data_IF_994892994940
#
_entry.id   IF_994892994940
#
_cell.length_a   1.000
_cell.length_b   1.000
_cell.length_c   1.000
_cell.angle_alpha   90.00
_cell.angle_beta   90.00
_cell.angle_gamma   90.00
#
_symmetry.space_group_name_H-M   'P 1'
#
loop_
_entity.id
_entity.type
_entity.pdbx_description
1 polymer ?
#
# COMPACT_ATOMS: atom_id res chain seq x y z
N UNK A 1 16.58 1.82 -15.69
CA UNK A 1 14.98 1.80 -15.21
C UNK A 1 14.66 2.56 -16.09
N UNK A 2 13.29 2.30 -16.72
CA UNK A 2 12.01 2.54 -17.18
C UNK A 2 11.30 3.60 -16.46
N UNK A 3 11.40 4.75 -16.77
CA UNK A 3 10.92 5.87 -16.19
C UNK A 3 9.00 5.46 -16.09
N UNK A 4 8.75 4.30 -16.95
CA UNK A 4 6.97 3.91 -16.49
C UNK A 4 6.62 3.56 -15.42
N UNK A 5 8.10 2.58 -14.50
CA UNK A 5 7.83 1.93 -13.54
C UNK A 5 7.92 2.94 -12.13
N UNK A 6 8.26 4.16 -12.55
CA UNK A 6 8.22 5.09 -11.44
C UNK A 6 6.73 5.78 -11.06
N UNK A 7 5.79 5.69 -11.96
CA UNK A 7 4.60 6.71 -11.54
C UNK A 7 3.76 5.64 -11.96
N UNK A 8 2.87 5.41 -11.07
CA UNK A 8 1.30 4.52 -11.59
C UNK A 8 0.82 5.50 -11.86
N UNK A 9 0.53 4.97 -13.39
CA UNK A 9 -0.49 6.18 -14.35
C UNK A 9 -2.10 5.42 -14.14
N UNK A 10 -2.76 6.73 -13.85
CA UNK A 10 -3.65 6.59 -13.24
C UNK A 10 -4.56 7.01 -14.76
N UNK A 11 -5.22 6.32 -15.29
CA UNK A 11 -6.11 6.63 -16.81
C UNK A 11 -6.99 7.82 -16.43
N UNK A 12 -6.85 9.10 -17.36
CA UNK A 12 -7.70 10.16 -17.14
C UNK A 12 -9.17 10.23 -16.55
N UNK A 13 -10.04 9.24 -17.38
CA UNK A 13 -11.17 8.49 -17.66
C UNK A 13 -11.29 7.68 -16.55
N UNK A 14 -10.20 6.97 -15.83
CA UNK A 14 -10.74 6.35 -14.47
C UNK A 14 -11.80 6.71 -14.00
N UNK A 15 -12.88 5.77 -13.76
CA UNK A 15 -13.84 5.31 -13.12
C UNK A 15 -13.69 4.41 -12.22
N UNK A 16 -13.39 4.27 -10.98
CA UNK A 16 -13.07 3.48 -9.96
C UNK A 16 -12.53 4.03 -9.01
N UNK A 17 -11.43 3.33 -8.06
CA UNK A 17 -10.74 3.31 -6.57
C UNK A 17 -9.19 3.46 -7.01
N UNK A 18 -8.67 4.69 -6.15
CA UNK A 18 -7.43 4.70 -5.74
C UNK A 18 -6.84 4.51 -4.17
N UNK A 19 -6.03 3.39 -4.20
CA UNK A 19 -5.27 3.53 -2.81
C UNK A 19 -3.95 3.90 -2.54
N UNK A 20 -4.06 5.15 -1.76
CA UNK A 20 -2.58 5.45 -1.52
C UNK A 20 -2.41 5.30 0.16
N UNK A 21 -1.07 5.25 0.44
CA UNK A 21 -1.05 4.76 2.03
C UNK A 21 0.19 5.50 2.70
N UNK A 22 0.73 5.38 3.90
CA UNK A 22 1.99 5.98 3.88
C UNK A 22 2.20 5.33 5.03
N UNK A 23 3.64 5.09 5.56
CA UNK A 23 4.26 4.25 6.72
C UNK A 23 5.73 5.01 7.74
N UNK A 24 5.01 5.26 8.95
CA UNK A 24 6.40 5.98 9.27
C UNK A 24 7.21 5.30 10.88
N UNK A 25 8.20 5.71 11.20
CA UNK A 25 9.18 5.03 12.08
C UNK A 25 9.60 5.91 12.88
N UNK A 26 10.05 5.64 13.87
CA UNK A 26 10.71 5.98 14.64
C UNK A 26 12.33 5.15 14.91
N UNK A 27 13.57 5.41 14.96
CA UNK A 27 14.57 4.99 15.11
C UNK A 27 14.18 3.92 16.64
N UNK A 28 15.08 3.31 17.06
CA UNK A 28 15.20 2.34 18.13
C UNK A 28 15.27 3.09 19.20
N UNK A 29 16.55 4.10 19.36
CA UNK A 29 16.80 5.02 20.35
C UNK A 29 15.80 6.03 20.97
N UNK A 30 14.77 6.41 20.05
CA UNK A 30 13.38 7.24 19.94
C UNK A 30 12.33 6.39 20.32
N UNK A 31 12.40 5.19 21.15
CA UNK A 31 11.29 4.27 21.08
C UNK A 31 11.19 3.43 20.05
N UNK A 32 11.37 3.60 19.02
CA UNK A 32 10.79 2.30 17.93
C UNK A 32 9.31 2.17 17.82
N UNK A 33 8.60 2.90 17.54
CA UNK A 33 7.42 2.92 17.54
C UNK A 33 7.19 3.79 15.81
N UNK A 34 5.89 3.54 15.51
CA UNK A 34 5.56 4.18 14.31
C UNK A 34 4.55 4.16 13.91
N UNK A 35 3.91 4.14 12.92
CA UNK A 35 2.58 4.65 12.07
C UNK A 35 2.19 4.26 10.90
N UNK A 36 1.03 3.81 10.55
CA UNK A 36 0.82 4.16 9.22
C UNK A 36 -0.67 4.52 8.79
N UNK A 37 -0.88 4.66 7.29
CA UNK A 37 -2.12 5.20 7.53
C UNK A 37 -2.44 4.96 5.60
N UNK A 38 -3.87 5.17 5.28
CA UNK A 38 -4.40 4.34 4.30
C UNK A 38 -5.74 5.38 3.78
N UNK A 39 -5.75 5.71 2.42
CA UNK A 39 -6.93 6.82 2.06
C UNK A 39 -7.23 5.66 0.57
N UNK A 40 -8.96 5.18 0.66
CA UNK A 40 -9.37 5.03 -0.51
C UNK A 40 -10.28 6.05 -0.96
N UNK A 41 -10.20 6.17 -2.17
CA UNK A 41 -10.84 7.60 -3.32
C UNK A 41 -11.62 6.93 -4.28
N UNK A 42 -12.23 7.48 -4.35
CA UNK A 42 -13.19 7.01 -5.28
C UNK A 42 -12.88 8.40 -6.83
N UNK A 43 -12.48 8.40 -7.82
CA UNK A 43 -12.17 8.38 -9.24
C UNK A 43 -13.47 8.95 -10.14
N UNK A 44 -13.80 9.90 -11.04
CA UNK A 44 -13.01 10.88 -11.29
C UNK A 44 -13.57 11.85 -10.35
N UNK A 45 -14.26 12.34 -8.97
CA UNK A 45 -14.68 13.02 -8.29
C UNK A 45 -13.46 13.16 -6.99
N UNK A 46 -12.57 12.44 -6.78
CA UNK A 46 -11.41 12.51 -5.50
C UNK A 46 -12.05 12.39 -4.05
N UNK A 47 -13.21 12.08 -4.34
CA UNK A 47 -14.04 11.65 -3.22
C UNK A 47 -13.41 10.55 -1.98
N UNK A 48 -13.14 11.05 -0.76
CA UNK A 48 -12.39 10.29 -0.01
C UNK A 48 -13.69 9.38 0.78
N UNK A 49 -13.58 7.86 0.32
CA UNK A 49 -14.30 7.16 0.87
C UNK A 49 -14.06 6.31 2.10
N UNK A 50 -12.63 6.11 2.30
CA UNK A 50 -12.14 5.95 4.11
C UNK A 50 -10.73 6.30 3.99
N UNK A 51 -10.52 6.45 5.16
CA UNK A 51 -9.34 7.67 5.79
C UNK A 51 -9.31 6.98 7.29
N UNK A 52 -7.97 6.25 7.20
CA UNK A 52 -7.53 5.37 8.52
C UNK A 52 -6.42 5.75 8.80
N UNK A 53 -5.60 5.23 10.09
CA UNK A 53 -4.71 5.27 10.31
C UNK A 53 -4.24 3.98 11.18
N UNK A 54 -3.47 3.64 11.83
CA UNK A 54 -2.80 2.70 12.97
C UNK A 54 -1.61 2.60 13.49
N UNK A 55 -1.74 2.59 14.66
CA UNK A 55 -0.21 3.29 15.71
C UNK A 55 0.50 1.59 15.76
N UNK A 56 1.70 1.87 15.29
CA UNK A 56 2.95 0.36 15.41
C UNK A 56 3.89 0.59 16.64
N UNK A 57 3.26 -0.32 17.39
CA UNK A 57 4.57 -0.11 19.11
C UNK A 57 6.02 -0.09 19.10
N UNK A 58 6.03 -1.51 17.72
CA UNK A 58 7.49 -1.73 17.46
C UNK A 58 7.66 -2.01 16.39
N UNK A 59 8.29 -0.86 14.59
CA UNK A 59 8.42 -1.42 13.55
C UNK A 59 9.57 -0.55 13.24
N UNK A 60 9.97 -0.69 11.89
CA UNK A 60 10.82 -0.17 10.78
C UNK A 60 9.85 0.19 9.44
N UNK A 61 10.35 1.68 8.74
CA UNK A 61 9.38 2.29 7.99
C UNK A 61 9.11 1.35 6.95
N UNK A 62 9.59 0.59 6.17
CA UNK A 62 9.75 -0.45 5.26
C UNK A 62 8.19 -1.39 5.58
N UNK A 63 8.15 -1.65 7.15
CA UNK A 63 7.20 -2.40 7.72
C UNK A 63 6.21 -1.94 7.78
N UNK A 64 5.95 -0.80 8.34
CA UNK A 64 5.05 0.51 8.35
C UNK A 64 4.40 0.81 6.92
N UNK A 65 4.81 0.41 6.20
CA UNK A 65 4.61 0.94 4.57
C UNK A 65 3.78 -0.12 4.50
N UNK A 66 4.05 -1.39 4.47
CA UNK A 66 3.81 -2.76 3.67
C UNK A 66 2.24 -2.66 4.68
N UNK A 67 2.22 -2.61 6.01
CA UNK A 67 0.98 -2.44 6.94
C UNK A 67 -0.06 -1.66 6.42
N UNK A 68 0.41 -0.11 6.07
CA UNK A 68 -0.49 0.96 5.93
C UNK A 68 -0.91 0.30 4.47
N UNK A 69 -0.40 -0.29 3.26
CA UNK A 69 -0.97 -0.70 1.96
C UNK A 69 -1.65 -1.97 2.52
N UNK A 70 -0.89 -3.11 3.34
CA UNK A 70 -2.11 -3.88 3.15
C UNK A 70 -3.55 -3.96 4.24
N UNK A 71 -3.07 -3.05 5.25
CA UNK A 71 -4.55 -2.95 5.90
C UNK A 71 -5.16 -1.69 4.73
N UNK A 72 -4.71 -1.10 4.24
CA UNK A 72 -5.39 -0.37 2.64
C UNK A 72 -6.69 -1.21 1.88
N UNK A 73 -5.71 -2.14 1.39
CA UNK A 73 -6.35 -3.28 0.61
C UNK A 73 -7.16 -4.47 1.33
N UNK A 74 -7.13 -4.43 2.62
CA UNK A 74 -8.38 -5.13 3.24
C UNK A 74 -9.53 -4.20 3.10
N UNK A 75 -9.35 -2.84 3.32
CA UNK A 75 -10.47 -1.98 3.78
C UNK A 75 -10.84 -1.76 2.10
N UNK A 76 -10.35 -2.05 1.35
CA UNK A 76 -10.58 -1.88 -0.36
C UNK A 76 -11.89 -3.16 0.05
N UNK A 77 -11.14 -4.21 -0.32
CA UNK A 77 -11.54 -5.04 -0.06
C UNK A 77 -13.10 -5.45 0.47
N UNK A 78 -12.87 -4.92 1.90
CA UNK A 78 -14.13 -4.75 2.40
C UNK A 78 -15.88 -3.67 1.86
N UNK A 79 -14.82 -2.63 1.54
CA UNK A 79 -16.18 -2.05 0.94
C UNK A 79 -16.24 -2.33 -0.65
N UNK A 80 -16.16 -3.45 -0.46
CA UNK A 80 -16.86 -4.06 -2.41
C UNK A 80 -16.33 -3.68 -3.19
N UNK A 81 -14.69 -3.00 -3.07
CA UNK A 81 -13.88 -2.54 -4.62
C UNK A 81 -13.74 -3.96 -5.30
N UNK A 82 -13.70 -4.13 -6.49
CA UNK A 82 -13.15 -5.04 -7.44
C UNK A 82 -11.96 -4.80 -8.05
N UNK A 83 -11.74 -3.43 -8.73
CA UNK A 83 -10.48 -2.96 -9.02
C UNK A 83 -9.98 -2.03 -8.51
N UNK A 84 -8.98 -1.99 -8.22
CA UNK A 84 -7.77 -1.07 -7.41
C UNK A 84 -6.61 -0.78 -8.15
N UNK A 85 -6.06 0.59 -8.12
CA UNK A 85 -4.94 1.41 -8.10
C UNK A 85 -4.23 1.53 -7.08
N UNK A 86 -3.00 1.24 -6.64
CA UNK A 86 -2.44 1.37 -5.44
C UNK A 86 -1.30 2.54 -5.94
N UNK A 87 -0.99 3.59 -4.86
CA UNK A 87 -0.14 4.45 -5.21
C UNK A 87 0.46 4.65 -3.73
N UNK A 88 1.99 5.20 -3.96
CA UNK A 88 2.56 5.67 -2.92
C UNK A 88 4.07 6.19 -3.17
N UNK A 89 4.80 6.69 -2.00
CA UNK A 89 6.07 7.20 -2.04
C UNK A 89 7.52 5.72 -1.91
N UNK A 90 6.87 4.73 -1.56
CA UNK A 90 7.55 3.52 -1.03
C UNK A 90 8.14 3.00 -2.36
N UNK A 91 8.71 3.20 -2.80
CA UNK A 91 9.35 2.37 -4.50
C UNK A 91 9.71 0.54 -3.77
N UNK A 92 9.97 0.39 -2.35
CA UNK A 92 10.29 -0.66 -1.76
C UNK A 92 9.32 -1.49 -2.25
N UNK A 93 8.11 -0.91 -1.21
CA UNK A 93 6.78 -1.64 -1.20
C UNK A 93 6.63 -1.76 -2.41
N UNK A 94 6.03 -0.58 -3.48
CA UNK A 94 5.37 -0.83 -4.57
C UNK A 94 6.53 -1.85 -5.46
N UNK A 95 8.27 -1.46 -5.70
CA UNK A 95 8.35 -3.02 -6.59
C UNK A 95 8.77 -4.03 -6.08
N UNK A 96 8.35 -4.29 -4.96
CA UNK A 96 8.71 -5.48 -4.35
C UNK A 96 7.35 -6.23 -4.63
N UNK A 97 6.05 -5.26 -4.13
CA UNK A 97 4.74 -6.24 -4.56
C UNK A 97 4.51 -6.14 -6.15
N UNK A 98 4.92 -5.41 -7.12
CA UNK A 98 5.19 -5.80 -8.18
C UNK A 98 5.84 -7.04 -8.87
N UNK A 99 7.00 -7.71 -8.10
CA UNK A 99 7.71 -8.35 -8.05
C UNK A 99 9.34 -8.07 -9.18
N UNK A 100 9.32 -6.56 -9.30
CA UNK A 100 10.25 -5.91 -9.83
C UNK A 100 11.38 -6.62 -9.07
N UNK A 101 11.32 -6.41 -7.17
CA UNK A 101 12.59 -6.66 -6.34
C UNK A 101 12.40 -7.55 -6.20
N UNK A 102 13.24 -8.29 -5.41
CA UNK A 102 13.37 -9.29 -4.15
C UNK A 102 13.92 -8.60 -2.59
N UNK A 103 13.87 -8.78 -1.19
CA UNK A 103 14.69 -8.39 -0.39
C UNK A 103 14.34 -10.22 0.49
N UNK A 104 15.66 -10.47 1.67
CA UNK A 104 15.84 -11.50 2.04
C UNK A 104 15.24 -11.27 3.28
N UNK A 105 14.62 -10.02 3.86
CA UNK A 105 13.94 -10.18 5.12
C UNK A 105 13.18 -10.99 5.45
N UNK A 106 13.10 -11.44 5.98
CA UNK A 106 11.66 -12.37 6.65
C UNK A 106 10.61 -11.65 6.96
N UNK A 107 10.80 -10.90 7.45
CA UNK A 107 9.57 -9.57 7.91
C UNK A 107 8.84 -9.21 6.64
N UNK A 108 9.60 -8.36 5.78
CA UNK A 108 9.33 -8.22 4.32
C UNK A 108 8.65 -9.51 3.34
N UNK A 109 8.59 -10.47 3.32
CA UNK A 109 8.74 -11.34 2.92
C UNK A 109 7.01 -12.19 3.32
N UNK A 110 6.39 -11.90 4.79
CA UNK A 110 5.57 -12.78 4.97
C UNK A 110 4.40 -11.33 4.80
N UNK A 111 5.05 -10.13 4.83
CA UNK A 111 3.78 -8.86 4.36
C UNK A 111 3.49 -8.79 2.91
N UNK A 112 4.45 -9.27 2.23
CA UNK A 112 4.43 -9.69 0.66
C UNK A 112 3.67 -10.98 0.42
N UNK A 113 3.71 -11.78 1.07
CA UNK A 113 3.11 -12.99 0.69
C UNK A 113 1.29 -12.71 1.38
N UNK A 114 1.48 -12.19 2.18
CA UNK A 114 0.06 -11.12 2.53
C UNK A 114 -0.89 -10.53 1.77
N UNK A 115 -0.19 -9.76 1.07
CA UNK A 115 -0.44 -8.55 -0.23
C UNK A 115 -0.73 -9.52 -1.54
N UNK A 116 -0.03 -10.47 -1.57
CA UNK A 116 0.10 -11.38 -2.66
C UNK A 116 -1.27 -12.00 -2.58
N UNK A 117 -1.66 -12.84 -1.20
CA UNK A 117 -2.81 -13.01 -0.97
C UNK A 117 -4.35 -12.54 -0.64
N UNK A 118 -3.94 -11.35 -0.80
CA UNK A 118 -5.28 -10.48 -0.40
C UNK A 118 -5.46 -9.86 -1.93
N UNK A 119 -4.09 -9.25 -2.85
CA UNK A 119 -4.68 -8.70 -4.07
C UNK A 119 -5.17 -9.98 -5.45
N UNK A 120 -4.97 -11.22 -4.93
CA UNK A 120 -5.35 -12.47 -5.84
C UNK A 120 -7.04 -12.17 -5.65
N UNK A 121 -8.09 -11.77 -4.97
CA UNK A 121 -9.04 -11.25 -4.61
C UNK A 121 -9.73 -10.31 -5.43
N UNK A 122 -9.35 -9.11 -6.26
CA UNK A 122 -9.92 -8.07 -7.12
C UNK A 122 -9.29 -9.06 -8.36
N UNK A 123 -10.61 -8.05 -9.56
CA UNK A 123 -10.22 -8.38 -10.69
C UNK A 123 -8.71 -7.97 -11.48
N UNK A 124 -8.74 -7.12 -10.51
CA UNK A 124 -7.46 -6.34 -10.98
C UNK A 124 -6.58 -5.37 -10.35
N UNK A 125 -5.01 -5.48 -9.78
CA UNK A 125 -4.95 -4.93 -9.15
C UNK A 125 -3.26 -3.77 -9.73
N UNK A 126 -3.34 -2.60 -9.82
CA UNK A 126 -2.20 -1.94 -10.85
C UNK A 126 -1.41 -0.86 -9.79
#
# INVERSE_FOLDING_TARGET
MDPELLYARVPVDYDGYVLSFDGSAKAEKNGGYGSCSWLLWRLPSWDIEIAASAHLPSTIVNIAEYTGMNNGVVAALQRGVSDLIIVDDSRLAIQQSMGMITDKKVELQVELARHKKLTKKFNSVR
#
